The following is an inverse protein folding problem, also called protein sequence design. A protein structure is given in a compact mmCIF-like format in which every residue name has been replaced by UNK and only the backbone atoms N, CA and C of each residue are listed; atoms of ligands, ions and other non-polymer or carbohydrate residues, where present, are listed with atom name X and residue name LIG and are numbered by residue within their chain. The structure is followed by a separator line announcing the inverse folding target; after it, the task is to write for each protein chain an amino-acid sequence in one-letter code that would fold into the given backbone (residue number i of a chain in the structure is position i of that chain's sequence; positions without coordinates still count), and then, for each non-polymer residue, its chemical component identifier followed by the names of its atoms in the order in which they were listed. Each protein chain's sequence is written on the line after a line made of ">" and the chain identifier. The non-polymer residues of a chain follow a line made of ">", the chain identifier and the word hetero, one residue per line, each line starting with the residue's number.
data_IF_209123176133
#
_entry.id   IF_209123176133
#
_cell.length_a   1.000
_cell.length_b   1.000
_cell.length_c   1.000
_cell.angle_alpha   90.00
_cell.angle_beta   90.00
_cell.angle_gamma   90.00
#
_symmetry.space_group_name_H-M   'P 1'
#
loop_
_entity.id
_entity.type
_entity.pdbx_description
1 polymer ?
#
# COMPACT_ATOMS: atom_id res chain seq x y z
N UNK A 1 21.96 2.24 4.06
CA UNK A 1 21.01 1.24 3.95
C UNK A 1 20.35 1.19 5.63
N UNK A 2 19.06 1.73 6.22
CA UNK A 2 18.56 1.60 7.31
C UNK A 2 18.33 0.49 7.90
N UNK A 3 18.83 0.20 9.14
CA UNK A 3 18.49 -1.10 9.58
C UNK A 3 16.87 -1.17 9.88
N UNK A 4 17.05 -2.81 10.15
CA UNK A 4 15.22 -3.10 10.65
C UNK A 4 14.72 -2.28 11.98
N UNK A 5 15.90 -1.98 12.63
CA UNK A 5 15.27 -1.44 13.87
C UNK A 5 15.07 0.21 13.40
N UNK A 6 15.49 0.80 12.90
CA UNK A 6 15.47 2.05 12.39
C UNK A 6 13.97 1.94 11.78
N UNK A 7 13.65 0.99 10.44
CA UNK A 7 12.67 0.70 9.97
C UNK A 7 11.71 0.75 10.42
N UNK A 8 11.70 -0.12 11.68
CA UNK A 8 10.60 -0.58 12.85
C UNK A 8 10.27 0.73 13.71
N UNK A 9 11.10 1.92 13.91
CA UNK A 9 10.83 2.91 14.89
C UNK A 9 10.14 3.99 13.94
N UNK A 10 10.53 3.86 12.89
CA UNK A 10 10.04 4.80 12.00
C UNK A 10 8.60 4.32 11.65
N UNK A 11 8.14 3.33 11.31
CA UNK A 11 7.17 2.59 11.15
C UNK A 11 6.03 2.56 12.14
N UNK A 12 6.36 2.71 13.72
CA UNK A 12 5.87 3.29 14.67
C UNK A 12 5.43 4.45 14.70
N UNK A 13 6.54 5.15 14.82
CA UNK A 13 6.10 6.62 14.34
C UNK A 13 4.93 7.30 13.24
N UNK A 14 5.04 6.68 12.09
CA UNK A 14 4.29 6.94 10.83
C UNK A 14 2.36 6.34 11.27
N UNK A 15 2.70 5.09 11.56
CA UNK A 15 1.55 4.03 12.12
C UNK A 15 1.79 3.82 13.49
N UNK A 16 0.96 4.07 14.36
CA UNK A 16 1.24 3.11 15.55
C UNK A 16 0.83 2.17 15.64
N UNK A 17 -0.21 1.31 14.87
CA UNK A 17 -1.00 -0.18 14.61
C UNK A 17 0.28 -0.93 14.01
N UNK A 18 1.07 0.03 13.67
CA UNK A 18 2.16 -1.11 13.03
C UNK A 18 3.55 -1.39 14.16
N UNK A 19 3.38 -0.95 15.42
CA UNK A 19 4.21 -1.00 16.44
C UNK A 19 4.03 -2.42 16.91
N UNK A 20 3.06 -3.01 16.59
CA UNK A 20 2.35 -4.54 17.04
C UNK A 20 3.46 -5.26 16.63
N UNK A 21 3.73 -6.55 17.61
CA UNK A 21 4.81 -7.56 17.28
C UNK A 21 4.55 -8.16 15.96
N UNK A 22 3.31 -8.22 15.73
CA UNK A 22 3.08 -8.83 14.44
C UNK A 22 3.47 -8.22 13.24
N UNK A 23 3.66 -7.20 13.05
CA UNK A 23 3.82 -5.90 11.90
C UNK A 23 5.77 -5.42 11.52
N UNK A 24 6.21 -5.94 13.01
CA UNK A 24 8.23 -6.54 12.69
C UNK A 24 8.11 -6.36 11.71
N UNK A 25 9.57 -5.55 10.81
CA UNK A 25 10.32 -5.85 9.74
C UNK A 25 11.22 -6.54 10.15
N UNK A 26 11.99 -7.14 9.52
CA UNK A 26 11.34 -8.28 8.53
C UNK A 26 10.17 -9.24 8.89
N UNK A 27 8.87 -8.79 8.31
CA UNK A 27 8.17 -10.24 8.65
C UNK A 27 8.61 -11.06 9.03
N UNK A 28 7.90 -12.32 9.43
CA UNK A 28 8.43 -13.57 10.10
C UNK A 28 7.26 -14.94 9.86
N UNK A 29 6.41 -14.49 9.42
CA UNK A 29 5.41 -15.31 9.38
C UNK A 29 5.64 -16.10 7.82
N UNK A 30 5.15 -17.22 7.93
CA UNK A 30 4.85 -18.21 7.01
C UNK A 30 3.97 -18.32 5.53
N UNK A 31 3.03 -17.21 6.13
CA UNK A 31 1.32 -17.47 5.33
C UNK A 31 0.46 -17.01 5.87
N UNK A 32 0.01 -15.80 5.03
CA UNK A 32 -0.89 -14.63 5.39
C UNK A 32 -1.92 -15.59 6.35
N UNK A 33 -2.86 -15.23 7.67
CA UNK A 33 -4.08 -15.50 7.55
C UNK A 33 -5.18 -14.97 7.16
N UNK A 34 -6.37 -16.12 6.81
CA UNK A 34 -7.18 -15.91 5.89
C UNK A 34 -8.24 -14.75 7.07
N UNK A 35 -8.74 -13.69 6.53
CA UNK A 35 -9.69 -12.79 7.66
C UNK A 35 -10.82 -13.49 8.28
N UNK A 36 -11.38 -14.49 7.59
CA UNK A 36 -12.51 -15.42 8.54
C UNK A 36 -11.86 -16.58 9.40
N UNK A 37 -10.74 -16.78 9.89
CA UNK A 37 -9.85 -17.40 10.29
C UNK A 37 -9.73 -16.52 11.64
N UNK A 38 -8.81 -17.46 12.57
CA UNK A 38 -8.01 -16.97 13.90
C UNK A 38 -6.74 -17.08 14.28
N UNK A 39 -5.92 -16.67 14.72
CA UNK A 39 -4.53 -15.92 14.95
C UNK A 39 -4.00 -17.56 15.91
N UNK A 40 -3.28 -17.82 16.60
CA UNK A 40 -2.95 -18.68 16.83
C UNK A 40 -3.26 -18.94 18.57
N UNK A 41 -3.38 -17.62 18.66
CA UNK A 41 -4.21 -17.24 20.09
C UNK A 41 -5.57 -17.63 20.44
N UNK A 42 -6.35 -17.97 19.04
CA UNK A 42 -7.44 -17.96 19.19
C UNK A 42 -8.48 -16.90 18.74
N UNK A 43 -7.74 -15.52 18.68
CA UNK A 43 -8.51 -14.49 18.44
C UNK A 43 -8.89 -14.89 16.86
N UNK A 44 -10.18 -13.53 16.79
CA UNK A 44 -10.78 -13.95 14.87
C UNK A 44 -9.82 -12.79 14.65
N UNK A 45 -10.02 -13.07 13.35
CA UNK A 45 -9.19 -12.29 12.53
C UNK A 45 -9.35 -11.37 11.80
N UNK A 46 -11.00 -10.87 11.98
CA UNK A 46 -11.69 -10.26 11.48
C UNK A 46 -12.48 -10.12 12.56
N UNK A 47 -13.18 -8.93 12.68
CA UNK A 47 -14.21 -8.34 13.48
C UNK A 47 -15.17 -7.17 13.21
N UNK A 48 -16.10 -7.78 12.92
CA UNK A 48 -17.00 -6.68 11.88
C UNK A 48 -17.56 -5.20 12.84
N UNK A 49 -17.03 -4.54 12.19
CA UNK A 49 -17.59 -3.04 12.78
C UNK A 49 -19.06 -2.66 12.52
N UNK A 50 -19.58 -1.92 13.20
CA UNK A 50 -20.79 -1.22 13.29
C UNK A 50 -21.08 -0.32 12.07
N UNK A 51 -20.19 0.67 12.20
CA UNK A 51 -20.13 1.91 11.26
C UNK A 51 -18.40 2.29 10.65
N UNK A 52 -18.62 3.25 9.54
CA UNK A 52 -17.39 3.53 8.93
C UNK A 52 -16.75 4.08 9.86
N UNK A 53 -16.52 4.68 11.03
CA UNK A 53 -16.23 5.47 11.76
C UNK A 53 -15.23 4.47 13.19
N UNK A 54 -14.06 4.19 13.15
CA UNK A 54 -13.29 3.68 14.46
C UNK A 54 -13.64 3.82 15.47
N UNK A 55 -14.61 2.67 16.21
CA UNK A 55 -15.31 3.43 17.65
C UNK A 55 -14.27 3.31 18.70
N UNK A 56 -12.95 1.88 18.75
CA UNK A 56 -12.48 2.37 20.14
C UNK A 56 -10.87 1.79 18.99
N UNK A 57 -9.30 2.09 18.94
CA UNK A 57 -8.42 1.04 18.49
C UNK A 57 -8.34 -0.11 19.47
N UNK A 58 -7.72 -1.13 18.40
CA UNK A 58 -7.62 -2.61 18.97
C UNK A 58 -6.47 -2.37 18.58
N UNK A 59 -5.45 -3.43 19.82
CA UNK A 59 -3.70 -3.76 19.68
C UNK A 59 -4.23 -4.62 18.30
N UNK A 60 -3.35 -4.64 17.64
CA UNK A 60 -2.28 -5.51 16.67
C UNK A 60 -3.81 -5.63 15.59
N UNK A 61 -4.65 -5.05 15.28
CA UNK A 61 -5.94 -4.85 14.33
C UNK A 61 -5.30 -3.22 13.53
N UNK A 62 -5.94 -3.10 12.54
CA UNK A 62 -6.23 -2.32 11.86
C UNK A 62 -7.90 -1.97 11.38
N UNK A 63 -8.59 -0.92 11.56
CA UNK A 63 -9.62 -0.58 10.89
C UNK A 63 -9.94 -0.07 9.84
N UNK A 64 -11.23 -0.67 9.17
CA UNK A 64 -11.35 -0.56 7.68
C UNK A 64 -12.00 -1.45 6.47
N UNK A 65 -11.99 -1.06 5.61
CA UNK A 65 -12.72 -1.66 4.60
C UNK A 65 -12.17 -2.44 4.26
N UNK A 66 -12.89 -4.47 4.02
CA UNK A 66 -11.96 -5.16 3.41
C UNK A 66 -12.64 -6.10 2.88
N UNK A 67 -12.59 -7.46 2.65
CA UNK A 67 -13.67 -8.33 1.83
C UNK A 67 -14.75 -9.00 2.40
N UNK A 68 -14.54 -8.68 3.85
CA UNK A 68 -15.89 -9.39 5.25
C UNK A 68 -16.42 -7.66 5.46
N UNK A 69 -16.35 -6.39 4.59
CA UNK A 69 -16.91 -5.59 5.01
C UNK A 69 -15.98 -4.82 6.30
N UNK A 70 -16.84 -3.84 6.19
CA UNK A 70 -15.86 -2.52 7.90
C UNK A 70 -15.91 -3.19 8.87
N UNK A 71 -14.65 -3.01 9.46
CA UNK A 71 -14.18 -3.64 11.02
C UNK A 71 -13.03 -3.56 11.12
N UNK A 72 -12.61 -4.38 12.06
CA UNK A 72 -10.55 -4.52 12.36
C UNK A 72 -10.45 -5.90 11.87
N UNK A 73 -9.37 -5.91 10.77
CA UNK A 73 -8.60 -6.52 10.45
C UNK A 73 -7.65 -6.74 10.89
N UNK A 74 -6.73 -8.48 11.53
CA UNK A 74 -5.49 -8.66 12.09
C UNK A 74 -4.38 -8.01 10.74
N UNK A 75 -3.46 -7.39 11.63
CA UNK A 75 -2.21 -7.38 11.18
C UNK A 75 -1.49 -8.65 10.47
N UNK A 76 -2.03 -10.12 11.14
CA UNK A 76 -1.33 -11.51 10.21
C UNK A 76 -2.31 -11.21 9.00
N UNK A 77 -3.20 -10.86 8.42
CA UNK A 77 -4.21 -10.49 7.16
C UNK A 77 -3.31 -9.77 6.08
N UNK A 78 -3.21 -10.18 5.24
CA UNK A 78 -2.67 -9.40 3.95
C UNK A 78 -3.64 -7.86 3.73
N UNK A 79 -4.72 -8.44 4.50
CA UNK A 79 -6.22 -6.82 4.11
C UNK A 79 -5.57 -5.88 4.78
N UNK A 80 -5.15 -6.12 6.02
CA UNK A 80 -4.96 -5.05 7.01
C UNK A 80 -3.76 -4.48 6.46
N UNK A 81 -2.84 -4.53 6.00
CA UNK A 81 -1.92 -3.73 5.25
C UNK A 81 -2.59 -3.05 3.91
N UNK A 82 -3.37 -3.64 2.92
CA UNK A 82 -4.37 -3.01 2.21
C UNK A 82 -4.87 -2.04 2.59
N UNK A 83 -5.59 -1.91 3.85
CA UNK A 83 -6.13 -1.04 4.83
C UNK A 83 -5.12 0.18 5.31
N UNK A 84 -4.18 -0.25 5.98
CA UNK A 84 -3.19 0.72 6.20
C UNK A 84 -2.46 1.59 4.84
N UNK A 85 -2.28 0.91 3.84
CA UNK A 85 -1.70 1.83 2.85
C UNK A 85 -2.21 2.31 1.92
N UNK A 86 -4.09 2.57 1.69
CA UNK A 86 -4.71 2.98 1.52
C UNK A 86 -5.11 4.17 2.33
N UNK A 87 -4.49 4.34 3.88
CA UNK A 87 -5.36 5.04 5.13
C UNK A 87 -4.08 6.44 4.78
N UNK A 88 -2.80 5.49 4.32
CA UNK A 88 -1.76 6.23 4.54
C UNK A 88 -1.29 7.05 3.55
N UNK A 89 -2.19 6.47 1.81
CA UNK A 89 -2.19 6.83 0.62
C UNK A 89 -2.70 8.69 0.95
N UNK A 90 -3.88 8.53 1.54
CA UNK A 90 -5.42 9.82 2.24
C UNK A 90 -4.21 10.99 3.01
N UNK A 91 -3.28 10.32 4.01
CA UNK A 91 -2.75 11.03 4.88
C UNK A 91 -1.77 11.57 4.77
N UNK A 92 -0.43 11.35 3.40
CA UNK A 92 0.51 12.02 2.94
C UNK A 92 0.23 13.17 3.06
N UNK A 93 1.70 13.60 3.55
CA UNK A 93 1.83 15.09 4.32
C UNK A 93 2.21 16.03 3.02
N UNK A 94 1.21 17.07 2.95
CA UNK A 94 1.43 17.79 2.09
C UNK A 94 2.76 18.43 1.24
N UNK A 95 3.06 17.48 0.04
CA UNK A 95 4.66 18.55 -0.38
C UNK A 95 4.91 20.01 -0.38
N UNK A 96 3.93 20.83 -0.91
CA UNK A 96 3.88 21.77 -1.00
C UNK A 96 4.61 22.51 0.21
N UNK A 97 4.87 21.92 1.63
CA UNK A 97 5.53 22.86 2.32
C UNK A 97 6.80 22.48 2.68
N UNK A 98 7.59 21.15 2.06
CA UNK A 98 8.29 20.61 2.68
C UNK A 98 10.02 21.49 2.26
N UNK A 99 9.76 22.57 2.29
CA UNK A 99 10.59 23.87 2.21
C UNK A 99 12.15 23.81 3.76
N UNK A 100 11.66 22.85 4.69
CA UNK A 100 12.54 22.57 5.79
C UNK A 100 13.28 20.99 5.84
N UNK A 101 14.35 21.08 6.08
CA UNK A 101 15.10 19.77 6.22
C UNK A 101 13.76 18.59 7.24
N UNK A 102 13.36 19.44 8.24
CA UNK A 102 12.91 18.31 9.02
C UNK A 102 11.18 18.09 8.26
N UNK A 103 10.72 18.73 8.00
CA UNK A 103 9.48 18.60 6.53
C UNK A 103 9.61 17.26 5.42
N UNK A 104 10.65 17.53 4.85
CA UNK A 104 11.52 16.39 4.09
C UNK A 104 11.78 15.33 4.61
N UNK A 105 12.16 15.48 5.99
CA UNK A 105 12.17 13.93 6.35
C UNK A 105 11.24 13.15 6.64
N UNK A 106 10.17 13.81 7.03
CA UNK A 106 8.51 13.33 7.97
C UNK A 106 8.05 12.91 6.52
N UNK A 107 8.35 13.53 5.24
CA UNK A 107 7.84 13.11 4.21
C UNK A 107 8.59 11.56 3.54
N UNK A 108 9.66 12.23 3.45
CA UNK A 108 10.54 10.32 3.35
C UNK A 108 10.02 9.66 4.03
N UNK A 109 10.21 9.33 5.72
CA UNK A 109 9.80 8.85 6.29
C UNK A 109 8.60 8.01 6.77
N UNK A 110 6.99 9.35 5.69
CA UNK A 110 6.17 8.66 5.61
C UNK A 110 5.75 7.97 4.32
N UNK A 111 6.96 8.03 3.23
CA UNK A 111 6.60 7.11 2.17
C UNK A 111 7.37 5.96 2.54
N UNK A 112 8.86 5.89 3.22
CA UNK A 112 9.11 4.84 3.40
C UNK A 112 7.83 3.69 4.26
N UNK A 113 7.51 3.85 5.70
CA UNK A 113 6.55 3.42 5.78
C UNK A 113 5.08 2.98 5.05
N UNK A 114 4.58 3.89 4.15
CA UNK A 114 4.03 3.44 3.24
C UNK A 114 4.36 2.22 1.83
N UNK A 115 5.46 2.86 1.51
CA UNK A 115 5.83 1.69 0.60
C UNK A 115 6.23 0.39 1.38
N UNK A 116 6.72 -0.02 2.82
CA UNK A 116 6.76 -1.15 2.88
C UNK A 116 5.19 -2.27 3.46
N UNK A 117 4.20 -0.74 3.83
CA UNK A 117 2.50 -1.42 3.84
C UNK A 117 2.83 -1.62 2.35
N UNK A 118 2.83 -0.98 1.13
CA UNK A 118 1.87 -1.70 -0.01
C UNK A 118 2.95 -2.95 -0.59
N UNK A 119 4.25 -3.05 -0.38
CA UNK A 119 5.02 -4.00 -0.44
C UNK A 119 3.82 -5.18 -0.15
N UNK A 120 3.74 -5.11 1.24
CA UNK A 120 3.20 -6.45 2.11
C UNK A 120 1.56 -6.30 1.91
N UNK A 121 0.82 -5.42 1.28
CA UNK A 121 -0.27 -5.51 0.57
C UNK A 121 -0.44 -6.43 -0.79
N UNK A 122 0.73 -5.95 -1.64
CA UNK A 122 0.62 -7.39 -2.90
C UNK A 122 1.40 -8.47 -2.61
N UNK A 123 2.21 -8.41 -1.72
CA UNK A 123 3.06 -9.82 -1.51
C UNK A 123 1.91 -11.35 -1.35
N UNK A 124 2.47 -12.39 -2.01
CA UNK A 124 1.71 -13.51 -1.99
C UNK A 124 2.26 -14.31 -0.92
N UNK A 125 3.04 -13.66 -0.06
CA UNK A 125 3.29 -14.70 1.05
C UNK A 125 3.65 -13.32 2.34
N UNK A 126 3.85 -13.49 3.57
CA UNK A 126 4.38 -12.10 4.75
C UNK A 126 5.69 -12.01 5.01
N UNK A 127 6.86 -12.32 3.39
CA UNK A 127 7.88 -12.28 3.41
C UNK A 127 8.69 -10.44 2.84
N UNK A 128 9.00 -9.70 3.50
CA UNK A 128 8.78 -8.33 2.85
C UNK A 128 10.43 -8.01 1.85
N UNK A 129 11.16 -8.77 1.71
CA UNK A 129 12.08 -9.15 0.23
C UNK A 129 10.72 -9.32 -0.97
N UNK A 130 10.42 -10.61 -0.49
CA UNK A 130 9.72 -11.30 -1.58
C UNK A 130 8.32 -10.13 -2.10
N UNK A 131 7.72 -9.46 -1.26
CA UNK A 131 6.96 -8.44 -1.23
C UNK A 131 7.23 -7.25 -1.94
N UNK A 132 8.25 -6.43 -2.02
CA UNK A 132 9.20 -6.05 -2.86
C UNK A 132 9.96 -6.40 -3.80
N UNK A 133 9.99 -7.28 -4.55
CA UNK A 133 10.25 -7.96 -6.00
C UNK A 133 9.04 -8.19 -6.18
N UNK A 134 7.76 -8.59 -6.09
CA UNK A 134 6.51 -8.34 -6.75
C UNK A 134 5.75 -6.86 -6.83
N UNK A 135 6.04 -6.16 -5.71
CA UNK A 135 5.66 -4.90 -6.09
C UNK A 135 6.40 -3.85 -7.64
N UNK A 136 7.71 -4.69 -7.53
CA UNK A 136 8.64 -3.98 -8.35
C UNK A 136 7.84 -4.82 -9.96
N UNK A 137 7.47 -5.37 -9.73
CA UNK A 137 7.08 -6.41 -11.18
C UNK A 137 5.79 -6.03 -11.77
N UNK A 138 4.80 -5.52 -10.52
CA UNK A 138 3.99 -4.93 -10.71
C UNK A 138 3.84 -3.67 -11.33
N UNK A 139 4.71 -2.94 -11.32
CA UNK A 139 5.30 -1.34 -10.97
C UNK A 139 5.43 -1.56 -12.83
N UNK A 140 6.51 -2.79 -12.88
CA UNK A 140 7.22 -2.77 -14.55
C UNK A 140 5.95 -3.34 -15.01
N UNK A 141 4.70 -4.03 -15.07
CA UNK A 141 3.82 -4.25 -15.59
C UNK A 141 2.51 -3.02 -15.78
N UNK A 142 2.77 -2.55 -15.29
CA UNK A 142 1.78 -1.06 -15.15
C UNK A 142 2.88 0.04 -16.04
N UNK A 143 3.80 -0.17 -16.06
CA UNK A 143 4.48 0.94 -16.69
C UNK A 143 4.55 0.73 -18.13
N UNK A 144 5.00 -1.06 -18.38
CA UNK A 144 4.62 -1.12 -19.86
C UNK A 144 3.15 -0.90 -20.66
N UNK A 145 2.22 -1.31 -19.76
CA UNK A 145 1.31 -1.21 -20.21
C UNK A 145 0.48 -0.03 -20.43
N UNK A 146 1.23 1.53 -19.73
CA UNK A 146 1.27 2.68 -19.78
C UNK A 146 1.79 3.12 -21.21
N UNK A 147 2.92 2.23 -21.21
CA UNK A 147 3.52 3.04 -22.48
C UNK A 147 3.26 2.54 -23.53
N UNK A 148 2.66 1.32 -24.23
CA UNK A 148 2.18 0.56 -24.96
C UNK A 148 0.66 1.92 -25.01
N UNK A 149 0.12 1.58 -24.35
CA UNK A 149 -1.55 2.45 -24.55
C UNK A 149 -0.79 4.09 -24.96
N UNK A 150 -0.30 4.71 -24.84
CA UNK A 150 -0.10 6.02 -25.24
C UNK A 150 1.02 6.25 -26.57
N UNK A 151 1.68 4.63 -26.67
CA UNK A 151 2.13 4.48 -28.28
C UNK A 151 0.97 4.85 -28.83
N UNK A 152 -0.07 3.74 -28.56
CA UNK A 152 -1.37 3.66 -29.45
C UNK A 152 -2.08 4.87 -29.54
N UNK A 153 -2.21 5.64 -28.62
CA UNK A 153 -2.77 6.99 -29.11
C UNK A 153 -2.47 8.08 -29.57
N UNK A 154 -0.66 7.86 -29.67
CA UNK A 154 -0.17 8.69 -30.60
C UNK A 154 -0.07 8.66 -31.94
N UNK A 155 -0.57 6.95 -32.31
CA UNK A 155 -0.34 6.33 -33.36
C UNK A 155 -1.66 6.67 -34.16
N UNK A 156 -2.79 6.66 -33.41
CA UNK A 156 -4.30 6.74 -34.25
C UNK A 156 -4.15 8.34 -34.10
N UNK A 157 -3.71 9.44 -33.41
CA UNK A 157 -3.65 10.32 -33.48
C UNK A 157 -3.09 10.93 -34.75
N UNK A 158 -1.79 10.47 -34.99
CA UNK A 158 -1.05 10.72 -36.18
C UNK A 158 -1.68 10.14 -37.40
N UNK A 159 -2.63 9.31 -37.76
CA UNK A 159 -3.30 8.49 -38.65
C UNK A 159 -4.64 9.54 -38.87
N UNK A 160 -5.24 10.02 -38.09
CA UNK A 160 -6.09 10.83 -38.43
C UNK A 160 -6.03 12.73 -38.51
N UNK A 161 -4.55 12.90 -38.10
CA UNK A 161 -3.91 14.13 -38.92
C UNK A 161 -3.18 14.09 -39.83
N UNK A 162 -3.02 13.13 -40.47
CA UNK A 162 -2.49 12.70 -41.94
C UNK A 162 -3.80 12.43 -42.58
N UNK A 163 -4.81 11.80 -42.35
CA UNK A 163 -6.13 11.73 -43.52
C UNK A 163 -6.59 13.04 -43.10
N UNK A 164 -6.98 13.99 -42.37
CA UNK A 164 -7.03 15.36 -42.64
C UNK A 164 -6.58 15.67 -43.09
N UNK A 165 -5.18 15.89 -43.59
CA UNK A 165 -4.28 16.64 -43.92
C UNK A 165 -4.88 16.40 -45.41
N UNK A 166 -5.16 15.40 -45.90
CA UNK A 166 -5.21 14.56 -47.02
C UNK A 166 -6.33 15.11 -47.87
N UNK A 167 -7.63 14.97 -46.95
CA UNK A 167 -8.54 15.89 -47.64
C UNK A 167 -8.32 16.79 -47.72
N UNK A 168 -7.96 18.05 -47.45
CA UNK A 168 -7.36 19.97 -47.58
C UNK A 168 -6.83 19.51 -49.43
N UNK A 169 -6.42 19.08 -49.80
CA UNK A 169 -5.71 18.99 -51.21
C UNK A 169 -6.50 18.21 -52.35
N UNK A 170 -8.09 18.48 -52.17
CA UNK A 170 -8.39 18.12 -53.42
C UNK A 170 -8.98 19.55 -53.96
#
# INVERSE_FOLDING_TARGET
>A
MTTAEEKNAIMARVCPELASPYAKYPLRQKKWVHPSGKTSKGDPCHIKGETKVEPMKRADYVYGAGPLGFGHYHLLTRESYVILYNRLANEAPIPCCACTKMARQELSEHDDARIICYNRSVASIPDDAQGAKEAEEIARGVAKATYEYTQNEQLVLGAIGAVAGANVRL
#
